data_IF_299851239028
#
_entry.id   IF_299851239028
#
_cell.length_a   1.000
_cell.length_b   1.000
_cell.length_c   1.000
_cell.angle_alpha   90.00
_cell.angle_beta   90.00
_cell.angle_gamma   90.00
#
_symmetry.space_group_name_H-M   'P 1'
#
loop_
_entity.id
_entity.type
_entity.pdbx_description
1 polymer ?
#
# COMPACT_ATOMS: atom_id res chain seq x y z
N UNK A 1 58.14 -40.08 -18.37
CA UNK A 1 57.00 -40.61 -18.20
C UNK A 1 56.30 -39.00 -17.86
N UNK A 2 55.25 -39.31 -18.70
CA UNK A 2 54.42 -37.80 -18.54
C UNK A 2 53.25 -37.85 -17.49
N UNK A 3 53.23 -36.89 -16.53
CA UNK A 3 52.61 -36.69 -15.35
C UNK A 3 51.07 -36.15 -16.43
N UNK A 4 50.47 -36.54 -16.56
CA UNK A 4 48.89 -35.25 -16.71
C UNK A 4 48.46 -35.29 -15.25
N UNK A 5 48.52 -33.91 -14.97
CA UNK A 5 47.50 -33.42 -14.03
C UNK A 5 46.46 -32.90 -14.58
N UNK A 6 45.35 -33.75 -14.57
CA UNK A 6 43.76 -33.56 -14.05
C UNK A 6 43.48 -32.13 -13.16
N UNK A 7 43.31 -31.43 -13.79
CA UNK A 7 42.57 -29.65 -13.42
C UNK A 7 40.79 -30.48 -13.35
N UNK A 8 40.41 -30.92 -12.07
CA UNK A 8 38.61 -30.64 -12.01
C UNK A 8 38.44 -29.58 -11.96
N UNK A 9 37.75 -28.91 -12.94
CA UNK A 9 37.10 -27.62 -12.81
C UNK A 9 35.96 -27.66 -12.45
N UNK A 10 35.49 -27.73 -10.72
CA UNK A 10 34.45 -27.24 -10.52
C UNK A 10 33.81 -26.63 -10.91
N UNK A 11 32.30 -26.65 -11.50
CA UNK A 11 31.43 -25.88 -11.91
C UNK A 11 30.57 -25.26 -10.89
N UNK A 12 30.98 -24.29 -9.98
CA UNK A 12 30.02 -23.74 -8.64
C UNK A 12 28.89 -23.14 -9.94
N UNK A 13 27.64 -24.08 -9.71
CA UNK A 13 26.40 -23.27 -10.28
C UNK A 13 26.01 -22.36 -9.20
N UNK A 14 26.21 -21.01 -9.38
CA UNK A 14 25.39 -20.03 -8.76
C UNK A 14 23.79 -20.18 -9.07
N UNK A 15 22.69 -20.83 -8.08
CA UNK A 15 21.78 -20.76 -7.84
C UNK A 15 21.26 -19.20 -7.77
N UNK A 16 21.11 -18.36 -8.81
CA UNK A 16 20.56 -17.19 -8.34
C UNK A 16 18.61 -17.52 -8.38
N UNK A 17 18.78 -16.94 -7.23
CA UNK A 17 17.71 -16.85 -6.30
C UNK A 17 17.08 -15.43 -6.76
N UNK A 18 16.10 -15.77 -8.00
CA UNK A 18 15.74 -14.56 -8.85
C UNK A 18 14.49 -14.08 -7.69
N UNK A 19 14.50 -12.93 -6.94
CA UNK A 19 14.07 -11.99 -6.63
C UNK A 19 12.46 -11.77 -6.97
N UNK A 20 11.87 -12.06 -6.58
CA UNK A 20 10.35 -12.05 -7.18
C UNK A 20 9.35 -11.17 -6.36
N UNK A 21 9.66 -9.96 -7.52
CA UNK A 21 8.80 -8.89 -6.99
C UNK A 21 7.16 -8.81 -7.82
N UNK A 22 6.02 -8.79 -6.85
CA UNK A 22 4.45 -8.46 -7.30
C UNK A 22 5.04 -7.14 -7.28
N UNK A 23 3.60 -6.26 -8.59
CA UNK A 23 3.40 -5.13 -8.55
C UNK A 23 2.24 -4.44 -9.09
N UNK A 24 1.41 -3.71 -8.63
CA UNK A 24 0.30 -3.07 -9.47
C UNK A 24 0.39 -1.43 -9.81
N UNK A 25 0.00 -0.81 -10.62
CA UNK A 25 0.09 0.56 -10.77
C UNK A 25 -1.71 0.68 -10.98
N UNK A 26 -2.44 -0.18 -10.41
CA UNK A 26 -4.24 0.13 -10.24
C UNK A 26 -5.02 -0.35 -9.62
N UNK A 27 -4.32 -0.42 -7.76
CA UNK A 27 -4.52 -0.41 -6.75
C UNK A 27 -6.29 0.14 -6.67
N UNK A 28 -6.62 0.42 -5.81
CA UNK A 28 -7.80 0.83 -5.46
C UNK A 28 -7.76 1.53 -3.41
N UNK A 29 -7.80 2.26 -3.60
CA UNK A 29 -7.95 3.41 -1.72
C UNK A 29 -8.86 3.97 -2.11
N UNK A 30 -10.19 3.69 -1.13
CA UNK A 30 -11.23 4.63 -1.02
C UNK A 30 -10.98 4.93 0.76
N UNK A 31 -11.16 6.25 1.12
CA UNK A 31 -11.35 6.47 2.46
C UNK A 31 -13.17 6.92 2.84
N UNK A 32 -13.71 7.17 3.91
CA UNK A 32 -14.89 7.07 4.09
C UNK A 32 -14.86 8.21 5.36
N UNK A 33 -15.41 9.32 5.43
CA UNK A 33 -15.52 10.28 6.61
C UNK A 33 -16.87 10.87 6.51
N UNK A 34 -17.61 9.66 7.59
CA UNK A 34 -18.76 9.85 7.75
C UNK A 34 -19.49 10.32 8.59
N UNK A 35 -20.68 11.15 8.49
CA UNK A 35 -21.44 11.78 9.75
C UNK A 35 -22.51 11.44 9.34
N UNK A 36 -23.59 11.81 10.38
CA UNK A 36 -25.09 11.73 10.23
C UNK A 36 -25.70 12.60 9.48
N UNK A 37 -24.85 13.80 8.64
CA UNK A 37 -25.45 14.41 7.67
C UNK A 37 -24.87 14.38 6.37
N UNK A 38 -23.76 14.07 6.31
CA UNK A 38 -22.90 13.64 4.60
C UNK A 38 -21.81 12.68 4.92
N UNK A 39 -22.15 11.61 3.71
CA UNK A 39 -20.82 10.51 3.52
C UNK A 39 -20.09 11.20 2.50
N UNK A 40 -18.84 11.48 2.85
CA UNK A 40 -17.92 11.50 1.43
C UNK A 40 -16.61 10.31 1.80
N UNK A 41 -16.67 9.83 0.64
CA UNK A 41 -16.34 8.34 0.37
C UNK A 41 -15.66 8.57 -1.10
N UNK A 42 -14.14 9.23 -1.43
CA UNK A 42 -13.60 9.53 -2.67
C UNK A 42 -12.69 7.96 -2.79
N UNK A 43 -12.65 7.99 -4.22
CA UNK A 43 -12.04 6.55 -4.79
C UNK A 43 -10.96 6.81 -5.42
N UNK A 44 -9.59 6.36 -5.09
CA UNK A 44 -8.44 6.54 -6.03
C UNK A 44 -7.78 5.18 -6.40
N UNK A 45 -8.43 4.87 -7.62
CA UNK A 45 -8.12 3.79 -8.79
C UNK A 45 -6.46 3.70 -9.62
N UNK A 46 -5.89 4.49 -8.99
CA UNK A 46 -4.36 4.87 -9.47
C UNK A 46 -3.24 4.55 -8.16
N UNK A 47 -3.18 3.67 -7.09
CA UNK A 47 -2.64 3.25 -6.12
C UNK A 47 -1.40 2.49 -7.33
N UNK A 48 -0.16 2.58 -6.62
CA UNK A 48 0.74 2.13 -7.20
C UNK A 48 0.95 0.85 -5.97
N UNK A 49 1.51 -0.36 -6.02
CA UNK A 49 1.93 -1.38 -4.83
C UNK A 49 3.49 -2.29 -5.44
N UNK A 50 3.83 -2.42 -4.35
CA UNK A 50 5.01 -3.28 -4.69
C UNK A 50 5.33 -4.24 -3.34
N UNK A 51 4.97 -5.64 -3.31
CA UNK A 51 5.40 -6.33 -2.67
C UNK A 51 7.01 -7.59 -3.00
N UNK A 52 7.95 -7.27 -1.85
CA UNK A 52 8.92 -8.48 -1.71
C UNK A 52 8.42 -9.71 -1.33
N UNK A 53 8.67 -10.79 -2.50
CA UNK A 53 8.21 -12.18 -1.48
C UNK A 53 8.74 -12.92 -0.73
N UNK A 54 10.49 -11.88 -0.92
CA UNK A 54 11.91 -12.46 -0.61
C UNK A 54 11.23 -12.32 1.10
N UNK A 55 11.34 -11.22 1.80
CA UNK A 55 11.14 -10.57 3.10
C UNK A 55 9.63 -9.96 3.39
N UNK A 56 8.95 -9.98 2.41
CA UNK A 56 7.07 -9.64 2.85
C UNK A 56 7.39 -7.80 2.71
N UNK A 57 8.24 -7.32 2.35
CA UNK A 57 8.13 -5.84 2.19
C UNK A 57 6.87 -5.62 1.26
N UNK A 58 6.56 -4.21 2.10
CA UNK A 58 5.41 -3.62 1.32
C UNK A 58 5.56 -2.14 0.89
N UNK A 59 5.61 -1.98 -0.19
CA UNK A 59 5.19 -0.37 -0.54
C UNK A 59 4.16 -0.02 -1.04
N UNK A 60 3.37 0.90 -0.62
CA UNK A 60 2.55 1.36 -1.40
C UNK A 60 2.52 3.19 -1.86
N UNK A 61 2.38 3.76 -3.35
CA UNK A 61 2.26 4.98 -3.13
C UNK A 61 0.95 5.29 -4.04
N UNK A 62 0.78 6.59 -3.62
CA UNK A 62 -0.68 6.95 -4.33
C UNK A 62 -0.64 8.72 -4.59
N UNK A 63 -0.91 9.22 -5.71
CA UNK A 63 -1.15 10.60 -5.78
C UNK A 63 -2.35 11.16 -5.32
N UNK A 64 -2.68 12.38 -4.16
CA UNK A 64 -3.24 13.15 -3.33
C UNK A 64 -4.31 13.61 -4.57
N UNK A 65 -4.13 14.25 -5.73
CA UNK A 65 -4.72 14.74 -6.86
C UNK A 65 -5.75 13.62 -7.52
N UNK A 66 -5.51 12.43 -7.55
CA UNK A 66 -6.06 11.20 -7.93
C UNK A 66 -6.77 10.64 -7.13
N UNK A 67 -7.63 11.33 -5.82
CA UNK A 67 -8.76 10.96 -5.66
C UNK A 67 -9.75 11.75 -6.14
N UNK A 68 -10.62 10.78 -6.09
CA UNK A 68 -11.99 11.29 -6.84
C UNK A 68 -13.10 11.51 -6.23
N UNK A 69 -14.02 12.73 -5.83
CA UNK A 69 -15.38 12.67 -5.14
C UNK A 69 -16.81 12.78 -5.55
N UNK A 70 -17.78 12.82 -5.68
CA UNK A 70 -18.71 12.98 -6.11
C UNK A 70 -18.98 14.51 -6.35
N UNK A 71 -18.80 15.19 -5.87
CA UNK A 71 -19.19 16.74 -5.97
C UNK A 71 -18.01 17.52 -6.29
N UNK A 72 -17.40 18.11 -7.24
CA UNK A 72 -16.40 18.57 -7.83
C UNK A 72 -15.73 19.68 -6.60
N UNK A 73 -17.04 20.63 -6.04
CA UNK A 73 -16.18 21.39 -5.12
C UNK A 73 -15.87 20.68 -3.86
N UNK A 74 -15.79 19.27 -3.81
CA UNK A 74 -15.30 18.45 -2.03
C UNK A 74 -13.88 18.05 -3.16
N UNK A 75 -14.31 17.81 -4.17
CA UNK A 75 -12.48 17.23 -4.57
C UNK A 75 -11.78 18.94 -4.76
N UNK A 76 -12.36 19.81 -4.80
CA UNK A 76 -11.39 20.99 -5.01
C UNK A 76 -11.10 21.41 -3.19
N UNK A 77 -11.78 21.45 -2.47
CA UNK A 77 -11.67 21.69 -1.00
C UNK A 77 -10.79 20.63 -0.45
N UNK A 78 -10.69 19.29 -0.89
CA UNK A 78 -9.64 18.27 -0.11
C UNK A 78 -8.34 18.46 -0.68
N UNK A 79 -8.15 18.98 -2.02
CA UNK A 79 -7.04 18.87 -2.67
C UNK A 79 -6.17 20.42 -2.28
N UNK A 80 -7.16 21.28 -2.16
CA UNK A 80 -6.62 22.65 -1.81
C UNK A 80 -6.89 22.78 -0.47
N UNK A 81 -7.59 22.62 0.25
CA UNK A 81 -7.56 23.22 1.97
C UNK A 81 -7.15 21.81 2.92
N UNK A 82 -7.41 20.57 2.35
CA UNK A 82 -7.45 19.55 3.66
C UNK A 82 -5.82 18.87 3.24
N UNK A 83 -5.57 18.19 2.35
CA UNK A 83 -4.58 17.82 2.07
C UNK A 83 -3.32 18.36 1.28
N UNK A 84 -3.98 19.41 0.79
CA UNK A 84 -2.37 20.56 0.05
C UNK A 84 -1.97 20.02 -1.05
N UNK A 85 -2.19 19.56 -1.53
CA UNK A 85 -2.11 18.35 -3.10
C UNK A 85 -0.78 18.80 -4.26
N UNK A 86 -1.07 20.17 -3.73
CA UNK A 86 0.52 20.62 -4.91
C UNK A 86 1.59 20.96 -3.97
N UNK A 87 1.40 20.55 -2.65
CA UNK A 87 2.61 20.86 -1.20
C UNK A 87 3.21 19.52 -1.34
N UNK A 88 1.82 18.79 -0.82
CA UNK A 88 2.14 17.22 -0.82
C UNK A 88 1.53 16.30 -1.40
N UNK A 89 2.16 16.27 -2.97
CA UNK A 89 1.12 15.67 -3.94
C UNK A 89 1.27 13.88 -3.53
N UNK A 90 2.31 13.11 -2.87
CA UNK A 90 1.76 12.20 -2.32
C UNK A 90 1.59 11.69 -1.11
N UNK A 91 0.98 10.40 -1.01
CA UNK A 91 0.60 9.62 0.23
C UNK A 91 1.63 8.56 0.04
N UNK A 92 2.05 7.91 1.03
CA UNK A 92 3.04 6.39 1.09
C UNK A 92 3.00 5.81 2.07
N UNK A 93 2.77 4.20 1.80
CA UNK A 93 3.30 3.65 3.09
C UNK A 93 4.51 2.62 3.04
N UNK A 94 5.02 2.41 3.80
CA UNK A 94 6.23 1.68 3.50
C UNK A 94 6.45 0.25 4.79
N UNK A 95 5.80 -0.46 4.74
CA UNK A 95 6.06 -1.49 5.97
C UNK A 95 6.42 -3.17 5.54
N UNK A 96 6.39 -3.94 6.22
CA UNK A 96 6.49 -5.45 6.37
C UNK A 96 5.36 -6.27 6.91
N UNK A 97 5.41 -7.36 6.31
CA UNK A 97 4.00 -8.21 6.72
C UNK A 97 4.72 -8.80 7.99
N UNK A 98 4.10 -9.07 9.22
CA UNK A 98 4.93 -9.54 10.07
C UNK A 98 4.76 -11.09 10.40
N UNK A 99 6.07 -12.07 10.31
CA UNK A 99 5.95 -13.41 10.54
C UNK A 99 5.89 -13.80 9.00
N UNK A 100 6.50 -13.35 7.98
CA UNK A 100 6.58 -13.54 6.78
C UNK A 100 7.16 -14.60 6.64
N UNK A 101 8.38 -15.25 7.10
CA UNK A 101 9.00 -16.62 6.82
C UNK A 101 7.98 -17.70 7.25
N UNK A 102 6.92 -17.54 7.77
CA UNK A 102 5.78 -18.77 8.24
C UNK A 102 4.66 -18.55 7.05
N UNK A 103 4.58 -17.90 5.89
CA UNK A 103 3.93 -17.38 5.67
C UNK A 103 3.50 -19.00 4.11
N UNK A 104 2.25 -19.11 4.16
CA UNK A 104 1.58 -20.12 3.75
C UNK A 104 1.46 -19.85 2.15
N UNK A 105 2.31 -20.75 1.26
CA UNK A 105 2.00 -19.85 -0.45
C UNK A 105 0.62 -21.21 -0.83
N UNK A 106 -0.77 -21.90 0.12
CA UNK A 106 -1.25 -22.59 -0.36
C UNK A 106 -2.59 -21.92 -1.27
N UNK A 107 -2.69 -20.42 -1.72
CA UNK A 107 -3.71 -20.20 -2.76
C UNK A 107 -5.05 -20.13 -2.00
N UNK A 108 -5.18 -19.83 -0.77
CA UNK A 108 -6.15 -19.68 0.24
C UNK A 108 -5.78 -18.14 1.02
N UNK A 109 -6.96 -17.54 0.78
CA UNK A 109 -6.89 -16.38 1.47
C UNK A 109 -6.74 -16.24 2.90
N UNK A 110 -5.89 -15.76 3.59
CA UNK A 110 -4.79 -15.34 4.65
C UNK A 110 -5.09 -14.03 5.72
N UNK A 111 -5.21 -13.99 6.95
CA UNK A 111 -5.05 -12.79 7.47
C UNK A 111 -3.23 -12.34 7.76
N UNK A 112 -3.43 -11.29 7.57
CA UNK A 112 -2.02 -10.48 7.88
C UNK A 112 -2.06 -9.68 8.51
N UNK A 113 -0.66 -9.24 9.49
CA UNK A 113 -0.86 -8.14 10.04
C UNK A 113 0.61 -7.21 9.42
N UNK A 114 0.21 -6.23 9.02
CA UNK A 114 1.71 -5.21 8.24
C UNK A 114 1.89 -4.15 9.67
N UNK A 115 3.41 -4.10 9.46
CA UNK A 115 3.79 -2.88 11.01
C UNK A 115 4.61 -1.94 9.72
N UNK A 116 4.57 -0.89 9.83
CA UNK A 116 4.73 0.50 8.45
C UNK A 116 5.16 1.69 9.03
N UNK A 117 5.19 2.42 8.26
CA UNK A 117 5.07 4.17 8.59
C UNK A 117 4.08 4.20 7.21
N UNK A 118 2.86 5.26 7.69
CA UNK A 118 2.38 6.22 6.61
C UNK A 118 2.73 7.20 7.05
N UNK A 119 3.18 7.95 5.00
CA UNK A 119 2.90 9.62 5.50
C UNK A 119 1.89 9.73 4.48
N UNK A 120 1.00 10.87 5.16
CA UNK A 120 0.30 11.37 4.58
C UNK A 120 0.71 12.94 5.30
N UNK A 121 0.40 14.14 4.29
CA UNK A 121 0.11 15.89 4.73
C UNK A 121 1.76 16.08 4.77
N UNK A 122 2.87 15.38 4.65
CA UNK A 122 3.78 15.28 4.90
C UNK A 122 4.43 14.78 6.69
N UNK A 123 3.55 14.00 7.15
CA UNK A 123 3.80 13.42 8.47
C UNK A 123 3.81 12.49 7.94
N UNK A 124 4.77 11.36 8.98
CA UNK A 124 4.86 10.28 8.86
C UNK A 124 4.34 9.57 10.46
N UNK A 125 3.78 8.66 10.19
CA UNK A 125 3.30 7.66 11.90
C UNK A 125 3.75 6.14 11.39
N UNK A 126 4.28 5.48 12.43
CA UNK A 126 3.76 4.13 12.33
C UNK A 126 2.68 3.51 13.00
N UNK A 127 2.58 3.06 12.07
CA UNK A 127 1.01 1.86 12.80
C UNK A 127 1.31 0.78 12.37
N UNK A 128 0.28 -0.01 12.64
CA UNK A 128 0.14 -1.53 12.71
C UNK A 128 -1.23 -1.48 11.81
N UNK A 129 -1.34 -1.91 10.31
CA UNK A 129 -2.42 -2.59 10.31
C UNK A 129 -2.80 -4.16 10.02
N UNK A 130 -4.09 -4.65 9.99
CA UNK A 130 -4.78 -6.00 9.91
C UNK A 130 -5.17 -5.64 8.24
N UNK A 131 -5.19 -7.09 7.48
CA UNK A 131 -5.00 -7.11 6.18
C UNK A 131 -5.18 -8.64 5.75
N UNK A 132 -5.88 -9.02 4.76
CA UNK A 132 -6.08 -9.76 3.84
C UNK A 132 -5.26 -10.41 2.77
N UNK A 133 -4.38 -11.73 2.73
CA UNK A 133 -3.49 -11.71 1.64
C UNK A 133 -4.48 -12.84 1.14
N UNK A 134 -4.62 -13.04 -0.36
CA UNK A 134 -4.92 -14.45 -1.53
C UNK A 134 -4.05 -14.72 -2.11
N UNK A 135 -3.36 -15.53 -2.47
CA UNK A 135 -2.25 -15.86 -3.71
C UNK A 135 -2.83 -16.61 -4.66
N UNK A 136 -2.86 -16.85 -5.59
CA UNK A 136 -3.12 -17.58 -6.89
C UNK A 136 -1.81 -17.72 -7.89
N UNK A 137 -1.69 -18.67 -9.09
CA UNK A 137 -0.52 -19.16 -9.44
C UNK A 137 0.28 -17.57 -9.86
N UNK A 138 -0.25 -16.64 -10.92
CA UNK A 138 -0.13 -15.03 -10.98
C UNK A 138 -0.23 -14.25 -10.53
N UNK A 139 -0.78 -13.86 -9.32
CA UNK A 139 -1.52 -12.59 -8.61
C UNK A 139 -1.54 -13.22 -6.93
N UNK A 140 -1.10 -12.15 -6.77
CA UNK A 140 -1.58 -11.58 -4.96
C UNK A 140 -2.44 -10.57 -5.32
N UNK A 141 -3.63 -10.84 -4.23
CA UNK A 141 -4.81 -9.92 -3.50
C UNK A 141 -4.41 -9.59 -2.35
N UNK A 142 -4.28 -8.49 -1.95
CA UNK A 142 -4.27 -7.24 -0.82
C UNK A 142 -5.45 -6.34 -0.42
N UNK A 143 -6.00 -6.56 0.72
CA UNK A 143 -6.99 -6.45 1.16
C UNK A 143 -6.87 -5.62 2.28
N UNK A 144 -7.21 -4.21 2.99
CA UNK A 144 -7.23 -4.36 4.38
C UNK A 144 -8.38 -3.09 4.97
N UNK A 145 -8.78 -2.74 5.36
CA UNK A 145 -9.55 -1.41 6.40
C UNK A 145 -9.20 -1.14 7.60
N UNK A 146 -9.00 -0.16 7.64
CA UNK A 146 -8.61 0.79 9.20
C UNK A 146 -8.59 2.03 9.42
N UNK A 147 -8.83 2.10 10.17
CA UNK A 147 -9.32 4.37 10.68
C UNK A 147 -7.89 4.84 10.81
N UNK A 148 -8.25 5.82 10.52
CA UNK A 148 -6.89 6.98 10.73
C UNK A 148 -7.56 8.69 11.05
N UNK A 149 -7.25 8.48 12.42
CA UNK A 149 -7.40 9.88 12.83
C UNK A 149 -6.66 11.31 11.87
N UNK A 150 -7.24 12.14 11.57
CA UNK A 150 -6.45 13.07 10.41
C UNK A 150 -5.77 14.29 11.20
N UNK A 151 -6.28 14.51 12.50
CA UNK A 151 -5.88 15.56 13.09
C UNK A 151 -4.14 14.94 13.00
N UNK A 152 -3.97 13.89 12.88
CA UNK A 152 -2.34 13.15 13.39
C UNK A 152 -1.90 13.62 12.28
N UNK A 153 -2.41 14.14 11.31
CA UNK A 153 -1.11 14.52 10.12
C UNK A 153 -1.35 15.77 9.59
N UNK A 154 -1.57 16.50 10.93
CA UNK A 154 -1.95 18.25 10.61
C UNK A 154 -3.01 18.65 9.80
N UNK A 155 -4.24 17.81 9.68
CA UNK A 155 -5.42 18.13 8.54
C UNK A 155 -6.04 18.66 9.88
N UNK A 156 -6.27 19.87 9.35
CA UNK A 156 -7.36 20.54 10.58
C UNK A 156 -9.30 20.79 9.59
N UNK A 157 -10.37 20.37 10.29
CA UNK A 157 -11.41 20.29 10.13
C UNK A 157 -11.94 22.10 10.61
N UNK A 158 -12.24 22.97 9.64
CA UNK A 158 -12.88 24.42 10.23
C UNK A 158 -13.84 23.81 11.08
N UNK A 159 -14.11 25.02 11.98
CA UNK A 159 -15.38 24.97 12.74
C UNK A 159 -16.50 24.78 12.14
N UNK A 160 -16.58 25.66 11.21
CA UNK A 160 -17.89 25.46 10.63
C UNK A 160 -18.54 24.43 9.75
N UNK A 161 -17.52 23.16 9.59
CA UNK A 161 -18.08 21.86 8.59
C UNK A 161 -17.60 21.05 9.76
N UNK A 162 -17.32 20.98 10.78
CA UNK A 162 -17.21 19.84 12.02
C UNK A 162 -18.42 18.84 11.83
N UNK A 163 -20.01 19.47 11.91
CA UNK A 163 -20.62 19.02 11.87
C UNK A 163 -20.90 17.51 10.48
N UNK A 164 -20.28 17.87 9.61
CA UNK A 164 -20.22 17.08 7.93
C UNK A 164 -18.97 16.46 7.77
N UNK A 165 -18.16 16.28 8.67
CA UNK A 165 -16.83 15.71 8.35
C UNK A 165 -16.08 14.78 9.50
N UNK A 166 -16.04 13.83 9.31
CA UNK A 166 -15.25 12.92 10.39
C UNK A 166 -13.86 12.94 10.55
N UNK A 167 -13.66 13.20 11.95
CA UNK A 167 -12.13 13.25 12.17
C UNK A 167 -11.62 11.66 12.28
N UNK A 168 -12.60 10.98 12.41
CA UNK A 168 -12.22 9.34 11.90
C UNK A 168 -12.27 9.13 10.71
N UNK A 169 -11.32 9.03 9.51
CA UNK A 169 -11.97 8.21 8.59
C UNK A 169 -11.54 6.87 8.50
N UNK A 170 -12.45 5.99 7.94
CA UNK A 170 -11.97 4.33 7.47
C UNK A 170 -11.21 4.53 5.72
N UNK A 171 -10.38 3.80 5.97
CA UNK A 171 -9.46 3.94 4.84
C UNK A 171 -9.55 2.22 4.38
N UNK A 172 -10.37 2.03 3.57
CA UNK A 172 -10.07 0.83 2.19
C UNK A 172 -9.18 0.72 1.50
N UNK A 173 -8.76 -0.49 1.06
CA UNK A 173 -7.54 -0.95 0.40
C UNK A 173 -7.84 -2.23 0.06
N UNK A 174 -7.73 -1.92 -1.36
CA UNK A 174 -7.75 -3.71 -2.54
C UNK A 174 -6.96 -3.19 -3.33
N UNK A 175 -6.53 -4.45 -3.78
CA UNK A 175 -4.94 -4.19 -4.69
C UNK A 175 -4.82 -5.95 -5.48
N UNK A 176 -4.80 -5.82 -6.59
CA UNK A 176 -4.17 -7.22 -6.89
C UNK A 176 -3.15 -7.01 -7.81
N UNK A 177 -1.67 -7.37 -7.26
CA UNK A 177 -0.55 -7.21 -7.74
C UNK A 177 0.12 -8.76 -8.83
N UNK A 178 0.61 -8.39 -9.86
CA UNK A 178 1.36 -9.41 -10.83
C UNK A 178 2.78 -9.76 -10.82
N UNK A 179 3.08 -10.68 -10.79
CA UNK A 179 4.72 -10.52 -11.19
C UNK A 179 4.79 -9.91 -11.97
N UNK A 180 6.11 -9.61 -11.62
CA UNK A 180 7.08 -8.44 -12.62
C UNK A 180 7.88 -9.05 -13.19
N UNK A 181 7.49 -8.89 -14.31
CA UNK A 181 7.95 -9.84 -15.83
C UNK A 181 9.68 -8.49 -16.07
N UNK A 182 10.91 -9.76 -15.76
CA UNK A 182 12.24 -9.13 -16.04
C UNK A 182 11.96 -8.95 -17.66
N UNK A 183 11.92 -8.06 -18.04
CA UNK A 183 11.98 -7.70 -19.17
C UNK A 183 13.71 -6.87 -19.28
#
# INVERSE_FOLDING_TARGET
>A
MKNILLISLTFFSFLSFSQEKYISRNGQIQFIASTPLEIIDPVNNHVSCILDTEDGNLVFQMKMISFKFEKALMEEHFNEKYVESEKFPKSTFVGEIQNWDNFSWNGQEQKIKVKGKITIHGIEKEIIVKGMIGTSKSTISLSSSFDIIISDFDIEIPRLVRDKISETVKVEVNVTLKKKSNE
#
